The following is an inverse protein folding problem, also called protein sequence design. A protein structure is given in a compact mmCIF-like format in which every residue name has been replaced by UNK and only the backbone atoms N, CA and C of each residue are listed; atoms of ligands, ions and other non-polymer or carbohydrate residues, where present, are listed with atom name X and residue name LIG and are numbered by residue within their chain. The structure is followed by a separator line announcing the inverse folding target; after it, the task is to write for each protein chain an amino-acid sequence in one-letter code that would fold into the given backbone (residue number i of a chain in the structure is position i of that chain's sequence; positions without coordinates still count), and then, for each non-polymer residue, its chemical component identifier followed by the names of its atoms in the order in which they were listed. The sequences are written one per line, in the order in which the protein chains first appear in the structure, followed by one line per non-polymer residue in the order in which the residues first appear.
data_IF_922547903623
#
_entry.id   IF_922547903623
#
_cell.length_a   1.000
_cell.length_b   1.000
_cell.length_c   1.000
_cell.angle_alpha   90.00
_cell.angle_beta   90.00
_cell.angle_gamma   90.00
#
_symmetry.space_group_name_H-M   'P 1'
#
loop_
_entity.id
_entity.type
_entity.pdbx_description
1 polymer ?
#
# COMPACT_ATOMS: atom_id res chain seq x y z
N UNK A 1 -5.17 -4.10 41.99
CA UNK A 1 -5.85 -4.66 41.33
C UNK A 1 -5.88 -4.33 40.05
N UNK A 2 -6.48 -4.77 39.02
CA UNK A 2 -6.52 -4.73 37.81
C UNK A 2 -5.52 -4.90 36.78
N UNK A 3 -4.46 -6.28 36.82
CA UNK A 3 -4.07 -6.54 35.31
C UNK A 3 -4.93 -7.63 34.53
N UNK A 4 -4.61 -7.68 33.22
CA UNK A 4 -5.40 -8.66 32.52
C UNK A 4 -6.32 -7.83 31.84
N UNK A 5 -5.96 -7.03 30.66
CA UNK A 5 -6.40 -6.98 29.15
C UNK A 5 -5.48 -6.94 28.65
N UNK A 6 -5.08 -8.33 27.74
CA UNK A 6 -4.32 -8.33 26.87
C UNK A 6 -4.05 -9.67 26.14
N UNK A 7 -5.48 -10.67 25.98
CA UNK A 7 -5.39 -12.14 25.49
C UNK A 7 -6.46 -12.24 24.69
N UNK A 8 -6.78 -11.16 23.71
CA UNK A 8 -7.64 -11.45 22.40
C UNK A 8 -7.02 -11.21 21.07
N UNK A 9 -6.08 -11.23 21.04
CA UNK A 9 -5.38 -10.61 19.38
C UNK A 9 -4.55 -11.46 19.42
N UNK A 10 -4.53 -12.91 19.78
CA UNK A 10 -3.85 -14.33 19.14
C UNK A 10 -4.50 -15.30 18.45
N UNK A 11 -5.73 -14.77 17.86
CA UNK A 11 -6.78 -15.62 17.43
C UNK A 11 -6.08 -15.39 15.75
N UNK A 12 -6.15 -14.31 15.11
CA UNK A 12 -6.28 -13.80 13.16
C UNK A 12 -5.06 -13.73 13.62
N UNK A 13 -4.01 -14.28 13.91
CA UNK A 13 -2.43 -14.59 13.09
C UNK A 13 -2.79 -15.45 12.20
N UNK A 14 -2.81 -15.44 10.52
CA UNK A 14 -2.76 -16.12 9.44
C UNK A 14 -1.23 -17.09 9.70
N UNK A 15 -0.85 -18.51 9.70
CA UNK A 15 0.37 -19.24 9.80
C UNK A 15 0.54 -18.33 8.92
N UNK A 16 1.95 -17.63 8.38
CA UNK A 16 3.21 -17.91 7.76
C UNK A 16 3.43 -18.97 7.48
N UNK A 17 4.05 -19.52 6.68
CA UNK A 17 4.39 -21.21 6.16
C UNK A 17 5.76 -20.88 6.66
N UNK A 18 5.35 -22.39 7.75
CA UNK A 18 7.19 -22.87 8.33
C UNK A 18 8.12 -23.26 7.12
N UNK A 19 9.08 -22.20 6.98
CA UNK A 19 9.99 -23.26 5.67
C UNK A 19 10.29 -24.44 6.33
N UNK A 20 10.39 -25.59 6.31
CA UNK A 20 11.41 -26.55 6.88
C UNK A 20 12.84 -26.64 5.92
N UNK A 21 14.06 -26.66 7.10
CA UNK A 21 15.60 -26.41 6.57
C UNK A 21 15.96 -27.70 6.50
N UNK A 22 16.10 -28.88 5.13
CA UNK A 22 17.02 -29.62 5.19
C UNK A 22 18.76 -29.35 5.29
N UNK A 23 19.25 -29.39 6.28
CA UNK A 23 20.47 -29.11 6.16
C UNK A 23 21.39 -29.91 5.64
N UNK A 24 22.24 -29.58 4.68
CA UNK A 24 23.62 -30.03 4.03
C UNK A 24 24.56 -28.72 3.82
N UNK A 25 25.61 -28.70 4.34
CA UNK A 25 27.20 -28.06 4.40
C UNK A 25 27.18 -26.57 3.81
N UNK A 26 28.15 -25.61 4.42
CA UNK A 26 29.01 -25.47 5.24
C UNK A 26 28.86 -23.91 5.13
N UNK A 27 28.92 -23.35 6.67
CA UNK A 27 28.70 -21.81 6.75
C UNK A 27 29.25 -20.68 6.13
N UNK A 28 28.61 -20.12 5.75
CA UNK A 28 28.61 -18.55 5.21
C UNK A 28 26.89 -17.83 5.68
N UNK A 29 27.71 -16.82 6.91
CA UNK A 29 26.76 -15.99 7.27
C UNK A 29 25.43 -15.90 7.72
N UNK A 30 25.01 -16.02 8.28
CA UNK A 30 23.68 -15.24 8.87
C UNK A 30 23.42 -13.47 9.08
N UNK A 31 24.71 -13.06 8.37
CA UNK A 31 24.51 -11.63 8.68
C UNK A 31 24.43 -11.00 7.37
N UNK A 32 23.59 -10.88 6.54
CA UNK A 32 22.77 -10.66 5.49
C UNK A 32 21.22 -10.29 5.41
N UNK A 33 20.68 -10.32 6.17
CA UNK A 33 19.27 -10.15 6.88
C UNK A 33 18.91 -8.74 7.02
N UNK A 34 19.92 -8.07 7.51
CA UNK A 34 20.16 -7.43 7.60
C UNK A 34 19.21 -5.81 7.18
N UNK A 35 17.92 -5.97 6.80
CA UNK A 35 16.94 -4.38 6.57
C UNK A 35 17.09 -4.34 4.31
N UNK A 36 16.27 -5.62 4.39
CA UNK A 36 15.77 -5.76 3.05
C UNK A 36 14.67 -3.90 3.01
N UNK A 37 15.11 -3.23 3.00
CA UNK A 37 14.18 -2.00 3.18
C UNK A 37 13.99 -1.79 1.73
N UNK A 38 12.66 -1.25 1.39
CA UNK A 38 12.19 -0.30 -0.04
C UNK A 38 11.25 -1.89 -0.92
N UNK A 39 11.40 -1.24 -1.93
CA UNK A 39 10.36 -1.73 -3.04
C UNK A 39 11.52 -2.53 -4.04
N UNK A 40 11.70 -3.95 -4.15
CA UNK A 40 12.57 -4.50 -5.06
C UNK A 40 11.89 -5.78 -5.86
N UNK A 41 12.11 -6.67 -7.04
CA UNK A 41 11.41 -7.14 -7.85
C UNK A 41 12.91 -7.80 -8.62
N UNK A 42 12.77 -9.13 -8.23
CA UNK A 42 13.56 -10.41 -9.55
C UNK A 42 13.03 -10.65 -10.40
N UNK A 43 13.86 -10.09 -11.32
CA UNK A 43 13.22 -10.34 -13.05
C UNK A 43 13.28 -12.02 -13.16
N UNK A 44 12.71 -12.41 -13.63
CA UNK A 44 12.29 -14.09 -13.78
C UNK A 44 11.88 -14.03 -15.32
N UNK A 45 12.78 -15.29 -15.84
CA UNK A 45 12.32 -15.65 -17.32
C UNK A 45 12.85 -14.20 -18.05
N UNK A 46 14.25 -13.64 -18.01
CA UNK A 46 14.07 -12.53 -18.94
C UNK A 46 12.82 -11.13 -19.26
N UNK A 47 12.11 -11.31 -18.41
CA UNK A 47 10.58 -10.13 -18.47
C UNK A 47 10.57 -9.10 -17.45
N UNK A 48 11.71 -8.20 -18.35
CA UNK A 48 11.66 -6.98 -17.74
C UNK A 48 10.44 -5.83 -17.40
N UNK A 49 9.54 -6.17 -18.80
CA UNK A 49 8.87 -5.58 -18.91
C UNK A 49 7.48 -5.67 -17.48
N UNK A 50 7.48 -7.25 -17.25
CA UNK A 50 6.31 -7.90 -16.28
C UNK A 50 6.47 -7.24 -14.80
N UNK A 51 8.02 -7.70 -15.17
CA UNK A 51 8.74 -6.79 -13.57
C UNK A 51 8.85 -5.89 -13.56
N UNK A 52 8.90 -5.01 -14.21
CA UNK A 52 8.95 -2.96 -13.93
C UNK A 52 7.26 -2.70 -13.63
N UNK A 53 6.54 -3.70 -14.61
CA UNK A 53 4.96 -3.39 -14.38
C UNK A 53 4.60 -3.91 -12.68
N UNK A 54 5.05 -4.77 -12.45
CA UNK A 54 4.61 -5.20 -10.69
C UNK A 54 5.85 -4.60 -9.94
N UNK A 55 6.87 -3.91 -10.13
CA UNK A 55 7.25 -2.46 -9.34
C UNK A 55 6.06 -1.36 -9.30
N UNK A 56 5.98 -0.99 -10.57
CA UNK A 56 5.13 0.33 -10.75
C UNK A 56 3.86 -0.29 -9.79
N UNK A 57 3.15 -1.30 -9.68
CA UNK A 57 1.96 -1.30 -9.43
C UNK A 57 2.35 -1.42 -7.76
N UNK A 58 3.31 -2.23 -7.44
CA UNK A 58 3.42 -2.04 -5.74
C UNK A 58 3.79 -0.24 -5.04
N UNK A 59 4.79 0.05 -5.98
CA UNK A 59 5.10 1.70 -6.03
C UNK A 59 3.40 2.65 -5.61
N UNK A 60 2.64 2.40 -6.52
CA UNK A 60 1.37 3.01 -6.51
C UNK A 60 0.37 2.52 -5.42
N UNK A 61 0.37 1.38 -5.00
CA UNK A 61 -0.71 0.87 -4.16
C UNK A 61 0.19 1.12 -3.00
N UNK A 62 1.73 1.30 -2.39
CA UNK A 62 2.38 1.84 -1.39
C UNK A 62 2.18 3.08 -1.14
N UNK A 63 1.84 4.21 -2.12
CA UNK A 63 1.38 5.66 -2.12
C UNK A 63 3.11 6.22 -2.32
N UNK A 64 3.59 5.81 -1.88
CA UNK A 64 5.39 6.50 -2.47
C UNK A 64 5.35 7.19 -3.94
N UNK A 65 4.74 6.55 -4.77
CA UNK A 65 4.69 7.38 -6.14
C UNK A 65 4.13 8.52 -5.37
N UNK A 66 3.32 8.67 -4.71
CA UNK A 66 2.13 10.17 -4.50
C UNK A 66 3.22 11.02 -3.96
N UNK A 67 3.91 10.43 -2.66
CA UNK A 67 5.22 11.18 -1.63
C UNK A 67 5.82 11.92 -2.64
N UNK A 68 6.54 11.03 -3.88
CA UNK A 68 7.76 11.34 -4.52
C UNK A 68 6.69 12.40 -5.37
N UNK A 69 6.19 12.45 -6.24
CA UNK A 69 5.66 13.49 -7.10
C UNK A 69 4.78 14.43 -6.41
N UNK A 70 4.42 14.30 -5.29
CA UNK A 70 4.10 15.59 -4.50
C UNK A 70 5.28 16.43 -3.54
N UNK A 71 6.32 15.93 -4.23
CA UNK A 71 7.70 16.49 -3.28
C UNK A 71 7.53 18.14 -3.30
N UNK A 72 7.57 18.71 -2.45
CA UNK A 72 7.32 20.57 -2.34
C UNK A 72 9.06 20.73 -2.88
N UNK A 73 8.77 21.37 -4.09
CA UNK A 73 10.28 22.47 -4.21
C UNK A 73 10.23 23.68 -3.64
N UNK A 74 9.37 23.84 -2.94
CA UNK A 74 9.10 25.75 -2.46
C UNK A 74 8.66 25.09 -1.16
N UNK A 75 8.93 26.52 -0.32
CA UNK A 75 8.07 26.36 1.20
C UNK A 75 6.88 27.05 0.86
N UNK A 76 5.91 26.41 1.45
CA UNK A 76 4.19 27.07 1.49
C UNK A 76 3.75 26.84 3.43
N UNK A 77 3.41 28.29 3.38
CA UNK A 77 2.98 28.86 4.49
C UNK A 77 1.72 28.00 5.05
N UNK A 78 1.60 27.96 6.36
CA UNK A 78 0.21 26.95 7.16
C UNK A 78 -0.63 27.83 6.84
N UNK A 79 -1.10 29.10 6.77
CA UNK A 79 -2.31 29.49 6.16
C UNK A 79 -2.83 28.72 4.88
N UNK A 80 -1.72 28.94 3.57
CA UNK A 80 -1.80 28.42 2.28
C UNK A 80 -2.30 26.93 2.47
N UNK A 81 -1.07 25.76 3.19
CA UNK A 81 -1.61 24.52 3.74
C UNK A 81 -2.92 24.26 4.18
N UNK A 82 -3.55 24.82 5.07
CA UNK A 82 -5.09 24.97 5.25
C UNK A 82 -5.61 24.95 4.15
N UNK A 83 -5.90 26.09 3.20
CA UNK A 83 -6.72 25.99 2.20
C UNK A 83 -6.70 25.30 1.08
N UNK A 84 -5.39 24.40 0.74
CA UNK A 84 -4.73 23.25 -0.16
C UNK A 84 -5.41 21.90 0.75
N UNK A 85 -5.52 21.92 1.78
CA UNK A 85 -6.32 20.33 2.17
C UNK A 85 -7.59 20.80 2.42
N UNK A 86 -8.12 21.61 2.16
CA UNK A 86 -9.84 22.36 2.47
C UNK A 86 -10.49 22.15 0.76
N UNK A 87 -9.28 22.29 0.27
CA UNK A 87 -9.59 22.03 -1.23
C UNK A 87 -9.93 20.70 -2.26
N UNK A 88 -8.39 19.87 -1.51
CA UNK A 88 -8.10 18.68 -1.79
C UNK A 88 -9.41 17.49 -1.23
N UNK A 89 -9.87 18.03 0.33
CA UNK A 89 -10.90 17.29 0.86
C UNK A 89 -12.77 17.65 0.19
N UNK A 90 -12.68 18.51 -0.19
CA UNK A 90 -13.67 18.61 -1.52
C UNK A 90 -13.96 18.54 -2.82
N UNK A 91 -12.20 18.26 -3.23
CA UNK A 91 -12.45 17.64 -4.90
C UNK A 91 -12.85 15.97 -3.94
N UNK A 92 -12.14 15.53 -3.17
CA UNK A 92 -12.15 13.98 -2.54
C UNK A 92 -14.04 13.73 -2.67
N UNK A 93 -14.27 14.09 -2.08
CA UNK A 93 -16.20 14.56 -1.56
C UNK A 93 -17.17 14.52 -2.99
N UNK A 94 -16.76 15.50 -3.55
CA UNK A 94 -17.07 15.30 -4.97
C UNK A 94 -17.43 14.12 -5.96
N UNK A 95 -15.45 13.90 -5.79
CA UNK A 95 -15.52 12.84 -7.12
C UNK A 95 -16.24 11.31 -6.62
N UNK A 96 -16.36 11.41 -4.98
CA UNK A 96 -16.83 10.14 -3.94
C UNK A 96 -18.68 10.07 -4.84
N UNK A 97 -19.37 11.24 -4.27
CA UNK A 97 -20.73 11.69 -4.37
C UNK A 97 -20.94 11.43 -6.11
N UNK A 98 -19.73 11.73 -6.65
CA UNK A 98 -20.39 11.82 -8.26
C UNK A 98 -20.65 10.05 -8.48
N UNK A 99 -19.13 9.36 -8.12
CA UNK A 99 -19.04 7.81 -8.58
C UNK A 99 -20.78 6.99 -7.70
N UNK A 100 -21.06 7.44 -6.45
CA UNK A 100 -21.93 6.90 -5.79
C UNK A 100 -23.27 7.03 -6.98
N UNK A 101 -23.51 8.20 -7.46
CA UNK A 101 -24.72 9.12 -8.31
C UNK A 101 -24.35 7.64 -9.38
N UNK A 102 -23.19 7.41 -10.14
CA UNK A 102 -23.36 7.08 -11.68
C UNK A 102 -23.51 5.51 -11.19
N UNK A 103 -22.72 5.06 -9.59
CA UNK A 103 -23.57 3.62 -9.60
C UNK A 103 -24.65 3.46 -9.46
N UNK A 104 -25.79 4.38 -8.86
CA UNK A 104 -26.89 4.05 -8.26
C UNK A 104 -27.44 4.10 -9.88
N UNK A 105 -27.10 4.85 -11.07
CA UNK A 105 -28.04 4.90 -12.08
C UNK A 105 -27.47 3.68 -13.35
N UNK A 106 -26.28 2.89 -12.82
CA UNK A 106 -25.94 1.89 -13.47
C UNK A 106 -26.97 0.37 -12.62
N UNK A 107 -26.96 0.37 -11.63
CA UNK A 107 -27.92 -0.66 -11.26
C UNK A 107 -29.33 -0.49 -11.71
N UNK A 108 -29.82 0.92 -11.69
CA UNK A 108 -31.13 1.24 -12.12
C UNK A 108 -30.98 0.70 -13.84
N UNK A 109 -30.16 0.97 -14.29
CA UNK A 109 -30.12 0.30 -15.67
C UNK A 109 -29.78 -0.99 -15.98
N UNK A 110 -29.09 -2.02 -15.00
CA UNK A 110 -29.54 -3.03 -14.78
C UNK A 110 -30.23 -3.77 -14.63
N UNK A 111 -31.40 -3.28 -13.99
CA UNK A 111 -32.50 -3.53 -13.14
C UNK A 111 -33.60 -3.50 -13.78
N UNK A 112 -33.54 -2.44 -14.97
CA UNK A 112 -34.51 -2.57 -16.14
C UNK A 112 -35.57 -1.80 -15.63
N UNK A 113 -35.36 -0.76 -14.36
CA UNK A 113 -35.70 0.62 -14.10
C UNK A 113 -35.22 1.93 -14.61
#
# INVERSE_FOLDING_TARGET
MNSVRMLASSLLRRPSQTIEWCSCAPHYQPLQLQQWRGIRVKVRDGNLEQALTWLQRRMQSSGIERLIKRQQTRHIKNSEKRVLARKNLERKIRSQDLARKLKAILVKKVRGL
#
